data_IF_770669164777
#
_entry.id   IF_770669164777
#
_cell.length_a   1.000
_cell.length_b   1.000
_cell.length_c   1.000
_cell.angle_alpha   90.00
_cell.angle_beta   90.00
_cell.angle_gamma   90.00
#
_symmetry.space_group_name_H-M   'P 1'
#
loop_
_entity.id
_entity.type
_entity.pdbx_description
1 polymer ?
#
# COMPACT_ATOMS: atom_id res chain seq x y z
N UNK A 1 25.00 -13.03 -18.81
CA UNK A 1 24.80 -12.40 -17.78
C UNK A 1 24.15 -13.45 -16.95
N UNK A 2 24.53 -14.35 -15.66
CA UNK A 2 23.67 -14.56 -15.35
C UNK A 2 23.01 -13.81 -13.92
N UNK A 3 22.13 -13.58 -13.66
CA UNK A 3 21.40 -12.76 -12.46
C UNK A 3 20.76 -13.95 -11.35
N UNK A 4 21.18 -13.88 -10.36
CA UNK A 4 21.38 -14.35 -9.20
C UNK A 4 20.49 -13.85 -7.88
N UNK A 5 19.56 -14.43 -7.09
CA UNK A 5 18.83 -14.19 -6.40
C UNK A 5 19.16 -13.98 -4.62
N UNK A 6 19.34 -13.39 -3.95
CA UNK A 6 19.89 -14.02 -2.94
C UNK A 6 19.17 -13.08 -1.55
N UNK A 7 19.18 -13.43 -0.64
CA UNK A 7 19.02 -12.04 0.70
C UNK A 7 19.39 -11.21 0.38
N UNK A 8 18.60 -10.02 0.86
CA UNK A 8 19.03 -8.52 1.38
C UNK A 8 19.84 -8.41 2.15
N UNK A 9 20.97 -7.84 2.43
CA UNK A 9 22.35 -7.48 3.63
C UNK A 9 21.71 -5.93 3.66
N UNK A 10 22.99 -5.62 4.68
CA UNK A 10 22.69 -4.09 5.51
C UNK A 10 23.41 -3.88 3.95
N UNK A 11 24.56 -3.97 3.43
CA UNK A 11 25.28 -3.27 2.74
C UNK A 11 24.44 -2.47 1.26
N UNK A 12 23.60 -3.65 1.17
CA UNK A 12 22.59 -3.73 -0.17
C UNK A 12 21.83 -2.04 -0.10
N UNK A 13 21.33 -2.19 1.23
CA UNK A 13 19.86 -1.17 1.37
C UNK A 13 20.30 -0.03 0.73
N UNK A 14 21.22 0.83 0.69
CA UNK A 14 21.23 2.61 0.19
C UNK A 14 20.98 2.33 -1.39
N UNK A 15 21.88 1.30 -2.06
CA UNK A 15 21.95 0.65 -3.13
C UNK A 15 20.05 0.34 -4.03
N UNK A 16 19.98 -0.50 -3.20
CA UNK A 16 18.50 -0.83 -3.35
C UNK A 16 17.50 0.69 -3.46
N UNK A 17 17.77 1.20 -2.30
CA UNK A 17 17.08 2.30 -2.22
C UNK A 17 17.07 3.43 -3.70
N UNK A 18 18.21 3.67 -3.64
CA UNK A 18 18.75 4.58 -4.84
C UNK A 18 18.32 3.98 -6.34
N UNK A 19 17.99 2.31 -6.92
CA UNK A 19 17.29 1.96 -7.71
C UNK A 19 16.19 2.42 -7.74
N UNK A 20 15.05 1.88 -6.50
CA UNK A 20 13.91 1.96 -6.31
C UNK A 20 13.25 3.80 -6.42
N UNK A 21 14.41 4.74 -6.56
CA UNK A 21 13.78 5.71 -6.60
C UNK A 21 13.94 6.12 -7.88
N UNK A 22 15.16 5.34 -9.00
CA UNK A 22 15.04 5.84 -9.86
C UNK A 22 14.11 4.68 -10.55
N UNK A 23 13.99 3.76 -10.83
CA UNK A 23 13.05 2.80 -11.24
C UNK A 23 11.28 3.85 -11.31
N UNK A 24 11.27 4.27 -10.43
CA UNK A 24 9.56 4.98 -10.03
C UNK A 24 10.08 6.54 -10.65
N UNK A 25 10.75 7.26 -9.99
CA UNK A 25 11.26 8.77 -11.05
C UNK A 25 11.04 8.14 -12.66
N UNK A 26 11.45 6.96 -13.46
CA UNK A 26 11.70 7.11 -14.81
C UNK A 26 10.58 6.45 -15.55
N UNK A 27 9.30 5.80 -14.49
CA UNK A 27 8.72 5.19 -15.20
C UNK A 27 7.35 6.03 -15.37
N UNK A 28 7.80 7.21 -13.64
CA UNK A 28 6.39 7.93 -13.38
C UNK A 28 6.43 9.32 -14.67
N UNK A 29 7.82 10.05 -14.85
CA UNK A 29 8.30 10.69 -15.65
C UNK A 29 7.77 10.04 -16.96
N UNK A 30 8.27 9.48 -17.84
CA UNK A 30 7.77 8.48 -19.10
C UNK A 30 5.80 8.94 -19.59
N UNK A 31 5.24 9.19 -18.58
CA UNK A 31 3.28 9.07 -18.50
C UNK A 31 2.92 10.40 -17.90
N UNK A 32 4.14 11.32 -17.45
CA UNK A 32 3.87 12.66 -16.99
C UNK A 32 3.09 12.45 -15.79
N UNK A 33 3.33 11.58 -14.87
CA UNK A 33 2.99 11.75 -13.64
C UNK A 33 3.68 12.03 -12.37
N UNK A 34 3.61 12.86 -11.25
CA UNK A 34 4.74 13.14 -10.06
C UNK A 34 5.15 11.88 -9.86
N UNK A 35 6.07 11.89 -9.33
CA UNK A 35 7.23 11.24 -8.74
C UNK A 35 6.81 10.72 -7.35
N UNK A 36 6.96 9.13 -6.92
CA UNK A 36 6.40 8.69 -5.83
C UNK A 36 7.32 8.73 -4.69
N UNK A 37 8.68 9.15 -4.74
CA UNK A 37 9.65 9.95 -3.64
C UNK A 37 10.15 11.20 -4.14
N UNK A 38 10.22 12.40 -3.39
CA UNK A 38 10.26 13.36 -3.26
C UNK A 38 11.81 13.46 -3.26
N UNK A 39 12.87 12.51 -2.94
CA UNK A 39 13.88 12.39 -2.98
C UNK A 39 14.54 10.65 -2.56
N UNK A 40 15.68 10.64 -3.62
CA UNK A 40 16.67 9.33 -3.32
C UNK A 40 16.80 9.03 -1.86
N UNK A 41 17.11 10.22 -0.68
CA UNK A 41 17.06 9.97 0.52
C UNK A 41 15.42 8.91 1.26
N UNK A 42 14.94 9.67 0.56
CA UNK A 42 13.22 9.05 1.13
C UNK A 42 13.17 7.42 0.55
N UNK A 43 13.44 6.81 -0.61
CA UNK A 43 13.22 5.61 -0.93
C UNK A 43 14.60 4.49 0.15
N UNK A 44 15.93 5.43 0.12
CA UNK A 44 16.72 4.85 1.14
C UNK A 44 16.09 4.54 2.22
N UNK A 45 15.60 5.47 3.11
CA UNK A 45 14.88 5.39 4.35
C UNK A 45 14.13 4.12 4.05
N UNK A 46 12.68 4.31 2.94
CA UNK A 46 11.94 3.12 3.05
C UNK A 46 12.71 1.55 2.74
N UNK A 47 13.73 1.44 2.08
CA UNK A 47 14.55 0.17 1.85
C UNK A 47 15.04 -0.14 3.39
N UNK A 48 15.16 0.66 3.99
CA UNK A 48 15.89 0.61 5.19
C UNK A 48 15.21 -0.32 5.92
N UNK A 49 13.57 0.64 6.34
CA UNK A 49 12.91 0.35 6.90
C UNK A 49 12.23 -1.03 6.38
N UNK A 50 11.58 -1.24 5.39
CA UNK A 50 11.77 -2.50 4.47
C UNK A 50 12.83 -4.18 5.58
N UNK A 51 14.40 -3.48 4.90
CA UNK A 51 14.76 -4.31 5.69
C UNK A 51 15.40 -4.48 7.36
N UNK A 52 14.99 -3.89 7.81
CA UNK A 52 15.16 -3.94 9.59
C UNK A 52 13.99 -4.34 10.13
N UNK A 53 12.88 -5.05 9.09
CA UNK A 53 11.56 -5.52 9.69
C UNK A 53 11.69 -6.73 9.77
N UNK A 54 11.65 -7.54 10.84
CA UNK A 54 11.37 -8.95 10.70
C UNK A 54 10.45 -10.00 9.69
N UNK A 55 9.26 -9.25 9.49
CA UNK A 55 7.80 -9.41 9.15
C UNK A 55 7.82 -9.12 7.58
N UNK A 56 9.34 -8.44 7.18
CA UNK A 56 9.75 -8.40 5.73
C UNK A 56 10.53 -9.23 5.13
N UNK A 57 10.14 -9.64 3.95
CA UNK A 57 10.83 -11.10 3.58
C UNK A 57 11.60 -10.14 2.31
N UNK A 58 13.23 -9.53 2.39
CA UNK A 58 13.51 -8.81 1.70
C UNK A 58 14.82 -9.75 0.97
N UNK A 59 15.07 -9.46 -0.98
CA UNK A 59 15.56 -10.01 -1.64
C UNK A 59 16.11 -8.94 -2.81
N UNK A 60 17.40 -9.89 -3.27
CA UNK A 60 18.28 -8.66 -4.34
C UNK A 60 18.25 -9.54 -5.19
N UNK A 61 18.27 -9.03 -6.51
CA UNK A 61 18.81 -9.45 -7.78
C UNK A 61 20.31 -9.30 -8.34
N UNK A 62 21.25 -9.88 -8.03
CA UNK A 62 22.73 -9.52 -8.11
C UNK A 62 23.23 -10.24 -9.66
N UNK A 63 24.05 -8.74 -10.39
CA UNK A 63 24.51 -9.71 -11.80
C UNK A 63 26.07 -9.18 -11.76
N UNK A 64 26.93 -9.78 -11.95
CA UNK A 64 28.52 -9.66 -11.82
C UNK A 64 28.81 -8.78 -10.75
N UNK A 65 28.39 -9.44 -9.25
CA UNK A 65 28.85 -8.80 -8.32
C UNK A 65 28.28 -7.31 -8.16
N UNK A 66 27.22 -6.80 -8.91
CA UNK A 66 26.23 -5.88 -8.35
C UNK A 66 24.71 -6.10 -8.18
N UNK A 67 24.28 -5.14 -7.34
CA UNK A 67 22.76 -5.14 -7.11
C UNK A 67 22.40 -4.44 -8.49
N UNK A 68 21.40 -5.12 -8.92
CA UNK A 68 20.87 -4.47 -10.25
C UNK A 68 19.31 -4.41 -9.71
N UNK A 69 18.69 -5.05 -8.50
CA UNK A 69 16.92 -4.75 -8.07
C UNK A 69 17.11 -5.46 -6.94
N UNK A 70 15.03 -5.09 -6.22
CA UNK A 70 14.75 -6.29 -5.18
C UNK A 70 13.72 -6.13 -5.31
N UNK A 71 13.10 -7.12 -4.65
CA UNK A 71 12.01 -7.02 -3.93
C UNK A 71 11.56 -7.06 -2.75
N UNK A 72 10.26 -7.37 -2.47
CA UNK A 72 10.01 -7.52 -0.56
C UNK A 72 8.67 -8.11 -0.92
N UNK A 73 8.18 -8.96 0.22
CA UNK A 73 7.12 -9.57 0.58
C UNK A 73 6.67 -9.55 2.29
N UNK A 74 5.47 -8.81 2.39
CA UNK A 74 5.22 -8.76 3.39
C UNK A 74 4.31 -9.70 3.82
N UNK A 75 4.92 -10.01 5.00
CA UNK A 75 4.17 -11.38 6.19
C UNK A 75 3.38 -10.91 7.16
N UNK A 76 2.63 -9.66 7.36
CA UNK A 76 2.13 -9.81 8.72
C UNK A 76 1.00 -10.51 9.01
N UNK A 77 -0.07 -10.26 8.15
CA UNK A 77 -1.36 -11.43 7.88
C UNK A 77 -1.08 -12.69 7.34
N UNK A 78 -2.81 -12.96 6.81
CA UNK A 78 -2.95 -14.57 6.50
C UNK A 78 -3.02 -13.93 4.50
N UNK A 79 -2.64 -12.99 3.95
CA UNK A 79 -3.07 -12.18 2.86
C UNK A 79 -1.30 -11.85 2.90
N UNK A 80 -0.76 -12.26 2.08
CA UNK A 80 0.86 -11.63 1.70
C UNK A 80 0.79 -10.65 0.70
N UNK A 81 1.76 -9.00 1.31
CA UNK A 81 1.51 -8.17 -0.22
C UNK A 81 3.20 -8.40 -0.68
N UNK A 82 3.09 -8.14 -1.87
CA UNK A 82 4.68 -7.74 -2.68
C UNK A 82 4.43 -6.36 -2.82
N UNK A 83 5.88 -5.72 -2.61
CA UNK A 83 6.65 -4.44 -3.21
C UNK A 83 7.57 -3.87 -2.17
N UNK A 84 7.96 -2.76 -2.77
CA UNK A 84 8.31 -2.53 -4.08
C UNK A 84 9.44 -3.53 -4.37
N UNK A 85 8.80 -3.62 -5.80
CA UNK A 85 9.86 -4.16 -6.95
C UNK A 85 10.16 -3.22 -8.02
N UNK A 86 11.74 -3.38 -7.95
CA UNK A 86 12.57 -2.24 -8.25
C UNK A 86 13.52 -3.12 -9.33
N UNK A 87 13.68 -2.70 -10.34
CA UNK A 87 15.08 -2.92 -11.32
C UNK A 87 15.11 -2.09 -11.63
N UNK A 88 17.10 -1.70 -11.67
CA UNK A 88 17.73 -0.25 -12.56
C UNK A 88 17.50 -0.52 -14.41
N UNK A 89 17.12 0.98 -14.22
CA UNK A 89 16.30 1.28 -15.63
C UNK A 89 17.29 0.47 -16.83
N UNK A 90 18.57 0.08 -16.75
CA UNK A 90 19.50 -0.62 -17.14
C UNK A 90 19.61 -2.08 -17.75
N UNK A 91 19.05 -2.41 -16.70
CA UNK A 91 19.15 -3.91 -16.50
C UNK A 91 17.61 -4.34 -16.95
N UNK A 92 16.64 -3.58 -17.15
CA UNK A 92 15.21 -4.16 -17.43
C UNK A 92 15.51 -5.07 -18.93
N UNK A 93 14.26 -5.56 -18.72
CA UNK A 93 13.80 -6.92 -19.66
C UNK A 93 14.95 -7.75 -20.36
N UNK A 94 15.60 -8.08 -19.29
CA UNK A 94 16.80 -9.35 -19.20
C UNK A 94 15.93 -10.39 -18.22
N UNK A 95 14.73 -10.58 -17.74
CA UNK A 95 14.03 -11.42 -17.37
C UNK A 95 14.36 -11.59 -15.56
N UNK A 96 15.10 -10.02 -15.32
CA UNK A 96 15.47 -9.95 -13.63
C UNK A 96 14.19 -9.98 -12.64
N UNK A 97 12.78 -8.71 -13.08
CA UNK A 97 11.63 -8.92 -12.10
C UNK A 97 10.79 -9.97 -12.00
N UNK A 98 10.97 -10.95 -13.37
CA UNK A 98 10.73 -12.58 -13.44
C UNK A 98 11.10 -13.15 -12.22
N UNK A 99 12.52 -13.48 -12.55
CA UNK A 99 12.80 -14.40 -10.92
C UNK A 99 12.55 -13.81 -9.52
N UNK A 100 12.62 -11.68 -9.27
CA UNK A 100 12.62 -11.53 -8.34
C UNK A 100 10.89 -11.88 -7.57
N UNK A 101 10.43 -11.89 -8.79
CA UNK A 101 9.00 -12.19 -8.33
C UNK A 101 8.38 -13.68 -8.19
N UNK A 102 9.08 -14.42 -8.85
CA UNK A 102 9.20 -16.06 -8.21
C UNK A 102 9.60 -16.35 -7.61
N UNK A 103 10.93 -15.55 -6.78
CA UNK A 103 11.24 -15.99 -5.42
C UNK A 103 10.32 -15.28 -4.46
N UNK A 104 9.55 -14.45 -4.44
CA UNK A 104 8.71 -14.23 -3.45
C UNK A 104 7.40 -14.94 -3.71
N UNK A 105 6.97 -14.94 -4.92
CA UNK A 105 6.14 -16.41 -4.78
C UNK A 105 6.10 -17.83 -3.99
N UNK A 106 7.00 -18.36 -4.33
CA UNK A 106 7.75 -19.34 -3.61
C UNK A 106 7.69 -19.21 -2.02
N UNK A 107 8.23 -17.99 -1.75
CA UNK A 107 8.49 -17.69 -0.14
C UNK A 107 6.53 -17.60 0.19
N UNK A 108 5.84 -17.32 -0.77
CA UNK A 108 4.22 -16.75 -0.10
C UNK A 108 3.72 -17.60 -0.44
N UNK A 109 3.83 -19.01 -0.63
CA UNK A 109 3.48 -19.80 -1.38
C UNK A 109 2.59 -21.05 -0.42
N UNK A 110 2.84 -20.72 0.47
CA UNK A 110 1.90 -21.31 1.97
C UNK A 110 0.67 -20.51 2.50
N UNK A 111 0.87 -19.01 2.18
CA UNK A 111 0.15 -18.07 2.15
C UNK A 111 -1.31 -18.50 1.15
N UNK A 112 -2.99 -17.87 2.23
CA UNK A 112 -3.88 -17.94 1.53
C UNK A 112 -3.96 -16.83 0.38
N UNK A 113 -3.19 -16.16 -0.42
CA UNK A 113 -2.97 -15.84 -1.24
C UNK A 113 -1.82 -14.52 -1.19
N UNK A 114 -1.38 -13.75 -2.08
CA UNK A 114 -0.80 -12.97 -2.55
C UNK A 114 -1.21 -11.76 -3.14
N UNK A 115 -1.21 -10.46 -3.06
CA UNK A 115 -1.81 -9.26 -3.60
C UNK A 115 -0.78 -8.13 -3.64
N UNK A 116 -0.87 -7.26 -4.60
CA UNK A 116 0.42 -6.45 -4.90
C UNK A 116 -0.92 -5.26 -5.90
N UNK A 117 -0.44 -3.85 -5.48
CA UNK A 117 -0.64 -2.64 -6.53
C UNK A 117 0.23 -1.87 -7.21
N UNK A 118 -0.12 -1.69 -8.07
CA UNK A 118 0.93 -1.24 -9.78
C UNK A 118 -0.01 -0.07 -9.96
N UNK A 119 0.93 0.60 -10.54
CA UNK A 119 0.94 1.90 -11.58
C UNK A 119 0.35 1.00 -12.88
N UNK A 120 -1.22 1.77 -13.23
CA UNK A 120 -2.00 1.07 -14.10
C UNK A 120 -1.10 1.65 -15.51
N UNK A 121 -0.69 2.61 -15.64
CA UNK A 121 0.02 2.98 -17.17
C UNK A 121 1.26 1.97 -17.12
N UNK A 122 2.07 1.19 -15.77
CA UNK A 122 3.17 0.53 -16.52
C UNK A 122 2.45 -1.31 -16.97
N UNK A 123 2.70 -0.77 -18.04
CA UNK A 123 2.00 -2.11 -18.78
C UNK A 123 2.45 -3.57 -18.63
N UNK A 124 4.22 -3.17 -19.03
CA UNK A 124 5.29 -4.03 -18.33
C UNK A 124 5.29 -4.43 -17.64
N UNK A 125 4.85 -4.46 -16.30
CA UNK A 125 4.62 -4.53 -15.01
C UNK A 125 3.16 -5.59 -14.79
N UNK A 126 2.02 -4.76 -15.43
CA UNK A 126 0.82 -5.41 -15.59
C UNK A 126 1.18 -6.89 -16.43
N UNK A 127 1.90 -6.74 -17.67
CA UNK A 127 1.68 -7.99 -18.46
C UNK A 127 2.42 -9.24 -17.90
N UNK A 128 3.85 -8.85 -16.91
CA UNK A 128 4.74 -9.63 -16.32
C UNK A 128 3.50 -10.28 -15.36
N UNK A 129 2.95 -9.33 -14.07
CA UNK A 129 2.44 -10.03 -12.71
C UNK A 129 1.17 -11.10 -13.41
N UNK A 130 0.62 -10.71 -14.68
CA UNK A 130 -0.50 -11.51 -15.43
C UNK A 130 0.11 -12.23 -15.92
N UNK A 131 1.39 -12.78 -16.15
CA UNK A 131 2.04 -13.91 -16.64
C UNK A 131 2.24 -14.84 -15.23
N UNK A 132 2.61 -14.27 -14.46
CA UNK A 132 3.06 -15.00 -13.23
C UNK A 132 1.46 -15.79 -12.35
N UNK A 133 0.45 -15.60 -12.70
CA UNK A 133 -0.65 -15.91 -12.13
C UNK A 133 -1.71 -14.80 -11.29
N UNK A 134 -1.42 -13.96 -11.32
CA UNK A 134 -1.72 -12.86 -10.94
C UNK A 134 -3.08 -12.29 -12.23
N UNK A 135 -4.08 -12.13 -10.76
CA UNK A 135 -5.02 -11.67 -11.96
C UNK A 135 -6.08 -9.89 -11.08
N UNK A 136 -6.17 -9.34 -12.33
CA UNK A 136 -7.01 -7.76 -11.79
C UNK A 136 -7.92 -8.14 -10.90
N UNK A 137 -8.14 -7.42 -9.95
CA UNK A 137 -9.13 -7.41 -9.07
C UNK A 137 -10.14 -5.86 -8.68
N UNK A 138 -8.84 -4.88 -8.81
CA UNK A 138 -9.68 -3.69 -8.39
C UNK A 138 -9.06 -2.97 -9.23
N UNK A 139 -9.56 -1.75 -9.98
CA UNK A 139 -9.11 -0.64 -10.80
C UNK A 139 -9.41 0.46 -9.35
N UNK A 140 -8.03 0.99 -8.90
CA UNK A 140 -7.84 2.24 -8.30
C UNK A 140 -7.92 3.54 -8.58
N UNK A 141 -7.52 4.55 -7.84
CA UNK A 141 -6.98 5.50 -8.34
C UNK A 141 -6.18 6.18 -6.55
N UNK A 142 -4.94 6.43 -6.98
CA UNK A 142 -4.44 7.09 -5.95
C UNK A 142 -5.04 8.71 -5.82
N UNK A 143 -5.09 9.52 -4.44
CA UNK A 143 -6.23 10.71 -4.21
C UNK A 143 -5.34 11.31 -3.14
N UNK A 144 -5.19 12.81 -3.24
CA UNK A 144 -4.74 13.45 -2.38
C UNK A 144 -5.36 14.63 -2.45
N UNK A 145 -5.50 15.15 -1.22
CA UNK A 145 -6.25 16.61 -1.09
C UNK A 145 -6.58 16.77 0.52
N UNK A 146 -7.20 18.06 0.76
CA UNK A 146 -7.37 18.03 2.43
C UNK A 146 -8.98 18.00 2.25
N UNK A 147 -9.38 17.39 3.29
CA UNK A 147 -11.06 17.00 3.55
C UNK A 147 -11.39 17.80 4.53
N UNK A 148 -12.28 18.87 5.17
CA UNK A 148 -12.73 19.21 5.91
C UNK A 148 -14.24 19.23 5.80
N UNK A 149 -14.58 19.45 7.35
CA UNK A 149 -15.88 19.96 7.57
C UNK A 149 -16.45 19.36 9.18
N UNK A 150 -17.79 19.68 8.93
CA UNK A 150 -18.74 19.08 10.13
C UNK A 150 -18.96 17.64 10.13
N UNK A 151 -18.44 16.74 11.48
CA UNK A 151 -18.96 15.57 11.69
C UNK A 151 -20.21 15.59 12.12
N UNK A 152 -20.67 14.21 11.41
CA UNK A 152 -22.02 14.11 12.07
C UNK A 152 -22.41 13.62 13.49
N UNK A 153 -23.34 13.90 13.79
CA UNK A 153 -24.23 14.19 15.33
C UNK A 153 -23.44 13.00 15.84
N UNK A 154 -22.71 12.77 17.03
CA UNK A 154 -22.64 11.69 17.90
C UNK A 154 -21.66 10.74 16.99
N UNK A 155 -20.31 11.07 16.21
CA UNK A 155 -19.53 10.87 15.88
C UNK A 155 -18.12 11.43 16.64
N UNK A 156 -17.19 11.09 17.11
CA UNK A 156 -15.73 11.28 17.60
C UNK A 156 -15.10 10.55 16.52
N UNK A 157 -13.74 11.54 16.28
CA UNK A 157 -12.45 10.65 15.99
C UNK A 157 -11.49 11.57 16.46
N UNK A 158 -10.60 10.34 16.75
CA UNK A 158 -9.59 10.25 17.62
C UNK A 158 -8.16 9.31 17.17
N UNK A 159 -7.48 9.66 17.62
CA UNK A 159 -5.86 8.41 17.58
C UNK A 159 -6.60 7.31 18.31
N UNK A 160 -6.12 5.82 17.21
CA UNK A 160 -6.49 4.36 17.85
C UNK A 160 -5.57 4.74 19.35
N UNK A 161 -6.21 3.78 20.56
CA UNK A 161 -5.76 3.31 20.94
C UNK A 161 -5.53 1.71 21.74
N UNK A 162 -5.01 1.01 22.45
CA UNK A 162 -5.11 -0.31 22.51
C UNK A 162 -5.92 -1.13 22.51
N UNK A 163 -7.13 -0.30 23.02
CA UNK A 163 -8.10 -0.96 23.48
C UNK A 163 -9.21 -1.05 21.84
N UNK A 164 -8.82 -0.32 20.84
CA UNK A 164 -9.41 -0.17 19.51
C UNK A 164 -9.02 -1.55 19.14
N UNK A 165 -7.74 -2.24 18.90
CA UNK A 165 -7.33 -2.89 18.03
C UNK A 165 -8.18 -4.09 17.71
N UNK A 166 -8.94 -4.86 19.01
CA UNK A 166 -9.62 -6.04 18.73
C UNK A 166 -10.83 -5.54 17.63
N UNK A 167 -11.48 -3.94 18.08
CA UNK A 167 -12.58 -3.97 17.32
C UNK A 167 -12.18 -3.21 15.75
N UNK A 168 -10.61 -2.83 15.46
CA UNK A 168 -10.13 -2.55 14.20
C UNK A 168 -10.39 -4.31 13.45
N UNK A 169 -9.96 -5.18 14.37
CA UNK A 169 -9.50 -6.36 13.68
C UNK A 169 -11.20 -6.83 13.21
N UNK A 170 -12.05 -6.90 13.74
CA UNK A 170 -13.31 -7.42 13.70
C UNK A 170 -13.97 -6.62 12.12
N UNK A 171 -13.42 -5.17 12.43
CA UNK A 171 -13.85 -4.47 11.30
C UNK A 171 -12.94 -5.05 9.73
N UNK A 172 -11.96 -5.72 10.23
CA UNK A 172 -11.05 -5.94 9.07
C UNK A 172 -11.90 -7.09 8.54
N UNK A 173 -11.84 -8.17 9.03
CA UNK A 173 -12.32 -9.48 9.14
C UNK A 173 -13.82 -9.48 8.66
N UNK A 174 -14.75 -8.16 8.77
CA UNK A 174 -16.23 -8.45 8.56
C UNK A 174 -16.04 -7.81 6.61
N UNK A 175 -14.97 -6.73 6.78
CA UNK A 175 -14.83 -6.15 5.20
C UNK A 175 -14.26 -7.40 4.30
N UNK A 176 -12.95 -7.86 4.67
CA UNK A 176 -11.99 -8.56 4.03
C UNK A 176 -11.79 -10.17 4.07
N UNK A 177 -13.05 -10.59 5.17
CA UNK A 177 -12.84 -11.81 5.35
C UNK A 177 -11.43 -12.18 6.05
N UNK A 178 -10.87 -11.60 6.58
CA UNK A 178 -9.20 -11.89 7.47
C UNK A 178 -9.24 -10.72 7.86
N UNK A 179 -8.41 -10.81 8.94
CA UNK A 179 -7.41 -9.53 9.79
C UNK A 179 -6.28 -8.98 9.51
N UNK A 180 -6.21 -7.93 9.65
CA UNK A 180 -5.44 -6.78 8.78
C UNK A 180 -4.82 -6.27 10.29
N UNK A 181 -5.03 -6.79 11.26
CA UNK A 181 -4.47 -5.76 12.66
C UNK A 181 -3.06 -5.80 12.78
N UNK A 182 -2.29 -7.03 12.31
CA UNK A 182 -0.98 -6.76 12.62
C UNK A 182 0.06 -5.53 11.59
N UNK A 183 -0.67 -5.58 10.55
CA UNK A 183 -0.18 -4.45 9.72
C UNK A 183 -0.42 -3.28 10.32
N UNK A 184 -1.66 -3.03 11.11
CA UNK A 184 -1.82 -1.86 11.81
C UNK A 184 -1.26 -1.47 12.89
N UNK A 185 -1.09 -2.71 13.95
CA UNK A 185 0.28 -2.28 15.27
C UNK A 185 1.70 -2.45 14.39
N UNK A 186 2.03 -2.87 13.38
CA UNK A 186 3.66 -2.71 12.90
C UNK A 186 4.06 -0.88 12.04
N UNK A 187 2.94 0.00 11.85
CA UNK A 187 3.42 1.11 11.40
C UNK A 187 4.14 1.73 12.18
N UNK A 188 5.10 2.43 11.28
CA UNK A 188 6.20 3.17 11.69
C UNK A 188 5.74 3.95 12.66
N UNK A 189 6.81 4.45 13.92
CA UNK A 189 6.23 4.94 14.83
C UNK A 189 5.52 6.92 14.79
N UNK A 190 5.95 7.00 13.59
CA UNK A 190 5.97 8.42 12.88
C UNK A 190 4.81 8.36 12.20
N UNK A 191 3.90 7.40 12.15
CA UNK A 191 2.91 7.24 11.87
C UNK A 191 1.45 7.64 12.58
N UNK A 192 0.55 8.03 12.57
CA UNK A 192 -0.37 7.88 13.53
C UNK A 192 -1.98 7.49 12.53
N UNK A 193 -2.39 6.12 13.18
CA UNK A 193 -3.32 5.52 13.16
C UNK A 193 -4.82 6.35 13.56
N UNK A 194 -6.32 6.41 13.16
CA UNK A 194 -7.42 6.98 13.82
C UNK A 194 -8.62 5.94 13.95
N UNK A 195 -9.45 6.18 14.66
CA UNK A 195 -10.79 5.63 14.81
C UNK A 195 -11.87 7.01 14.27
N UNK A 196 -12.83 6.48 14.15
CA UNK A 196 -14.16 7.02 14.30
C UNK A 196 -15.34 5.75 15.28
N UNK A 197 -15.59 6.76 16.17
CA UNK A 197 -16.48 5.81 17.38
C UNK A 197 -17.51 6.54 17.90
N UNK A 198 -18.71 5.70 17.33
CA UNK A 198 -20.06 6.38 17.45
C UNK A 198 -21.07 5.62 18.38
N UNK A 199 -21.52 6.60 19.98
CA UNK A 199 -22.21 5.54 20.67
C UNK A 199 -21.39 4.70 21.95
N UNK A 200 -19.78 4.95 21.69
CA UNK A 200 -18.67 4.05 23.00
C UNK A 200 -18.41 3.10 21.99
N UNK A 201 -18.63 3.05 20.58
CA UNK A 201 -17.90 2.11 19.80
C UNK A 201 -17.49 2.15 18.44
N UNK A 202 -16.28 1.69 18.52
CA UNK A 202 -15.64 2.09 16.98
C UNK A 202 -16.58 1.40 15.63
N UNK A 203 -16.47 2.66 15.08
CA UNK A 203 -17.17 2.10 13.50
C UNK A 203 -16.09 2.33 12.36
N UNK A 204 -15.02 2.99 12.72
CA UNK A 204 -14.25 3.26 11.48
C UNK A 204 -12.53 3.38 11.71
N UNK A 205 -11.77 3.20 10.74
CA UNK A 205 -10.36 2.98 10.96
C UNK A 205 -9.59 3.71 10.07
N UNK A 206 -8.73 3.92 9.85
CA UNK A 206 -7.65 4.56 9.17
C UNK A 206 -6.52 4.26 9.79
N UNK A 207 -5.36 4.27 8.92
CA UNK A 207 -4.24 3.58 9.38
C UNK A 207 -2.98 4.98 9.49
N UNK A 208 -2.92 4.95 7.70
CA UNK A 208 -1.89 6.19 7.70
C UNK A 208 -2.34 6.98 6.92
N UNK A 209 -3.26 7.87 7.51
CA UNK A 209 -4.29 8.90 6.29
C UNK A 209 -3.16 9.85 5.99
N UNK A 210 -1.55 10.39 5.43
CA UNK A 210 -1.27 10.92 4.94
C UNK A 210 -0.02 9.97 4.17
N UNK A 211 -0.36 9.01 3.94
CA UNK A 211 0.61 8.05 3.56
C UNK A 211 -0.09 7.19 2.80
N UNK A 212 -0.40 7.47 1.25
CA UNK A 212 -1.46 6.46 0.28
C UNK A 212 -0.68 4.55 0.29
N UNK A 213 0.33 4.64 0.49
CA UNK A 213 1.15 3.44 0.20
C UNK A 213 0.59 2.48 1.36
N UNK A 214 0.51 3.22 2.57
CA UNK A 214 0.31 2.20 3.82
C UNK A 214 -0.74 2.67 4.45
N UNK A 215 -2.01 3.82 3.46
CA UNK A 215 -3.04 3.91 4.56
C UNK A 215 -4.35 2.84 4.03
N UNK A 216 -4.19 1.64 4.63
CA UNK A 216 -5.94 1.36 4.73
C UNK A 216 -6.77 2.30 5.73
N UNK A 217 -8.10 1.87 5.20
CA UNK A 217 -9.26 1.99 6.09
C UNK A 217 -10.44 0.91 6.05
N UNK A 218 -11.12 0.81 6.86
CA UNK A 218 -12.31 -0.02 6.82
C UNK A 218 -13.42 1.15 7.95
N UNK A 219 -14.72 0.96 7.46
CA UNK A 219 -15.71 1.34 8.18
C UNK A 219 -17.58 0.25 8.07
N UNK A 220 -18.04 0.62 9.26
CA UNK A 220 -19.00 0.21 9.07
C UNK A 220 -20.45 0.45 7.65
N UNK A 221 -20.38 1.52 7.53
CA UNK A 221 -20.74 2.47 6.72
C UNK A 221 -19.86 3.64 5.75
N UNK A 222 -20.57 4.06 4.54
CA UNK A 222 -19.96 5.08 4.13
C UNK A 222 -20.59 6.55 4.90
N UNK A 223 -21.29 6.81 5.59
CA UNK A 223 -21.31 8.20 6.30
C UNK A 223 -20.23 7.94 7.59
N UNK A 224 -19.33 6.83 8.20
CA UNK A 224 -18.64 6.26 8.88
C UNK A 224 -17.15 6.59 8.59
N UNK A 225 -16.99 5.97 7.01
CA UNK A 225 -15.94 6.15 6.19
C UNK A 225 -15.74 7.82 6.07
N UNK A 226 -16.45 8.71 5.47
CA UNK A 226 -16.77 10.04 5.35
C UNK A 226 -16.34 10.50 6.69
N UNK A 227 -16.76 10.20 7.86
CA UNK A 227 -16.50 10.66 9.14
C UNK A 227 -14.95 10.62 9.66
N UNK A 228 -14.57 9.68 9.29
CA UNK A 228 -13.52 9.49 9.72
C UNK A 228 -11.92 10.37 8.62
N UNK A 229 -12.47 10.02 7.89
CA UNK A 229 -11.63 10.81 6.81
C UNK A 229 -11.54 12.20 7.17
N UNK A 230 -12.56 12.76 7.15
CA UNK A 230 -13.48 14.21 7.36
C UNK A 230 -12.98 14.75 9.09
N UNK A 231 -12.94 13.94 9.76
CA UNK A 231 -12.44 13.57 11.26
C UNK A 231 -10.57 14.34 11.28
N UNK A 232 -10.02 13.10 10.59
CA UNK A 232 -8.96 13.13 10.55
C UNK A 232 -8.74 14.84 9.36
N UNK A 233 -8.95 14.83 8.60
CA UNK A 233 -8.81 15.92 7.68
C UNK A 233 -8.41 17.56 8.94
N UNK A 234 -9.65 17.44 9.66
CA UNK A 234 -9.89 18.51 10.80
C UNK A 234 -9.05 18.70 11.37
N UNK A 235 -8.09 17.40 12.00
CA UNK A 235 -6.95 17.47 12.64
C UNK A 235 -5.90 17.67 12.60
N UNK A 236 -5.49 17.60 11.07
CA UNK A 236 -3.82 17.52 10.08
C UNK A 236 -3.75 18.88 9.89
N UNK A 237 -4.79 19.87 10.15
CA UNK A 237 -4.39 20.93 9.58
C UNK A 237 -3.76 21.51 8.12
N UNK A 238 -3.42 21.65 7.83
CA UNK A 238 -2.73 21.53 6.39
C UNK A 238 -2.01 20.28 5.22
N UNK A 239 -1.89 19.51 6.53
CA UNK A 239 -1.46 18.43 5.90
C UNK A 239 -2.55 17.57 4.86
N UNK A 240 -2.29 17.02 3.76
CA UNK A 240 -3.20 16.58 2.93
C UNK A 240 -3.10 15.31 3.35
N UNK A 241 -4.39 14.15 2.99
CA UNK A 241 -5.22 13.00 3.25
C UNK A 241 -4.48 12.61 2.04
N UNK A 242 -3.79 11.12 2.01
CA UNK A 242 -3.85 10.71 0.92
C UNK A 242 -3.93 8.69 0.61
N UNK A 243 -4.90 8.68 -0.07
CA UNK A 243 -5.26 7.17 0.12
C UNK A 243 -5.49 6.14 -1.44
N UNK A 244 -5.56 5.65 -1.37
CA UNK A 244 -6.20 4.32 -2.47
C UNK A 244 -7.67 4.43 -2.50
N UNK A 245 -8.41 4.75 -3.73
CA UNK A 245 -9.83 4.34 -3.81
C UNK A 245 -10.56 3.50 -4.52
N UNK A 246 -10.72 2.66 -4.99
CA UNK A 246 -11.70 1.75 -5.56
C UNK A 246 -12.20 2.39 -6.47
N UNK A 247 -12.53 2.99 -7.79
CA UNK A 247 -13.23 3.35 -8.74
C UNK A 247 -14.95 3.00 -8.53
N UNK A 248 -14.91 1.62 -8.27
CA UNK A 248 -16.28 1.33 -8.24
C UNK A 248 -16.99 1.23 -7.26
N UNK A 249 -16.37 1.97 -5.68
CA UNK A 249 -17.14 2.96 -5.00
C UNK A 249 -17.58 4.27 -5.11
N UNK A 250 -18.22 4.34 -5.97
CA UNK A 250 -18.66 5.50 -6.91
C UNK A 250 -19.61 6.63 -6.09
N UNK A 251 -20.06 6.55 -5.14
CA UNK A 251 -20.19 7.46 -4.03
C UNK A 251 -19.45 7.86 -3.54
N UNK A 252 -18.58 7.52 -2.65
CA UNK A 252 -17.49 7.15 -1.60
C UNK A 252 -16.10 8.57 -2.50
N UNK A 253 -16.09 7.94 -3.88
CA UNK A 253 -15.47 8.71 -5.21
C UNK A 253 -15.50 10.39 -5.47
N UNK A 254 -17.15 10.05 -5.61
CA UNK A 254 -17.98 11.29 -6.10
C UNK A 254 -17.64 12.77 -4.80
N UNK A 255 -17.89 11.93 -3.40
CA UNK A 255 -17.77 12.46 -2.17
C UNK A 255 -16.39 12.95 -1.80
N UNK A 256 -15.56 12.34 -2.25
CA UNK A 256 -13.88 12.62 -2.41
C UNK A 256 -13.87 13.90 -2.98
N UNK A 257 -13.90 13.94 -4.05
CA UNK A 257 -14.25 14.64 -4.99
C UNK A 257 -14.55 16.14 -4.95
N UNK A 258 -15.72 15.96 -4.64
CA UNK A 258 -16.85 16.94 -3.98
C UNK A 258 -15.71 17.82 -2.48
N UNK A 259 -15.36 16.81 -2.07
CA UNK A 259 -14.46 17.52 -0.31
C UNK A 259 -13.25 17.94 -0.72
N UNK A 260 -12.75 17.91 -1.92
CA UNK A 260 -11.39 18.61 -2.10
C UNK A 260 -10.29 17.54 -2.21
N UNK A 261 -10.54 16.59 -2.39
CA UNK A 261 -9.31 15.69 -2.69
C UNK A 261 -9.56 15.46 -4.82
N UNK A 262 -8.45 15.29 -5.18
CA UNK A 262 -7.49 15.12 -6.25
C UNK A 262 -7.20 13.75 -6.52
N UNK A 263 -7.34 13.42 -8.33
CA UNK A 263 -7.12 11.95 -8.09
C UNK A 263 -5.82 12.54 -8.93
N UNK A 264 -4.21 11.69 -8.56
CA UNK A 264 -2.88 11.76 -8.80
C UNK A 264 -2.62 10.81 -9.63
N UNK A 265 -3.17 9.72 -9.86
CA UNK A 265 -2.56 8.25 -10.44
C UNK A 265 -3.79 7.48 -10.22
N UNK A 266 -4.00 6.24 -11.48
CA UNK A 266 -4.61 5.46 -11.52
C UNK A 266 -3.49 4.12 -11.11
N UNK A 267 -3.97 3.45 -10.29
CA UNK A 267 -3.60 2.29 -9.91
C UNK A 267 -4.20 1.02 -10.06
N UNK A 268 -3.58 -0.27 -10.08
CA UNK A 268 -4.25 -1.61 -10.13
C UNK A 268 -4.18 -2.59 -8.84
N UNK A 269 -5.01 -3.16 -8.12
CA UNK A 269 -4.73 -3.99 -7.07
C UNK A 269 -5.06 -5.76 -7.95
N UNK A 270 -3.92 -6.32 -7.89
CA UNK A 270 -3.65 -7.42 -8.36
C UNK A 270 -3.68 -8.16 -7.66
N UNK A 271 -4.40 -9.97 -7.39
CA UNK A 271 -4.49 -10.97 -6.83
C UNK A 271 -3.86 -12.27 -7.26
N UNK A 272 -3.00 -13.04 -6.20
CA UNK A 272 -3.00 -14.49 -6.81
C UNK A 272 -3.38 -15.19 -5.48
N UNK A 273 -3.74 -16.21 -5.88
CA UNK A 273 -4.59 -17.47 -4.71
C UNK A 273 -6.24 -16.37 -4.59
N UNK A 274 -6.49 -17.00 -3.08
CA UNK A 274 -7.76 -16.66 -2.48
C UNK A 274 -7.93 -15.10 -2.58
N UNK A 275 -8.90 -14.67 -3.06
CA UNK A 275 -9.53 -13.14 -3.12
C UNK A 275 -10.61 -13.18 -2.88
N UNK A 276 -10.92 -12.59 -1.96
CA UNK A 276 -12.64 -12.15 -1.85
C UNK A 276 -12.89 -10.56 -1.92
N UNK A 277 -13.75 -10.60 -2.58
CA UNK A 277 -14.23 -9.04 -2.45
C UNK A 277 -14.80 -8.29 -1.37
N UNK A 278 -13.72 -7.45 -0.96
CA UNK A 278 -14.04 -6.59 0.32
C UNK A 278 -15.45 -5.83 -0.09
N UNK A 279 -16.07 -6.16 1.54
CA UNK A 279 -17.56 -5.58 1.74
C UNK A 279 -17.59 -4.43 2.50
N UNK A 280 -19.21 -3.74 2.02
CA UNK A 280 -19.03 -2.11 2.73
C UNK A 280 -17.66 -1.14 2.44
N UNK A 281 -17.62 -0.66 3.37
CA UNK A 281 -16.60 0.62 2.77
C UNK A 281 -15.24 0.65 3.09
N UNK A 282 -14.55 0.73 2.19
CA UNK A 282 -13.15 0.09 2.35
C UNK A 282 -11.96 1.32 1.79
N UNK A 283 -10.65 1.67 2.01
CA UNK A 283 -10.07 1.84 1.08
C UNK A 283 -8.52 1.22 1.81
N UNK A 284 -7.89 0.67 0.32
CA UNK A 284 -7.03 -0.70 0.40
C UNK A 284 -5.41 0.10 0.31
N UNK A 285 -4.87 -0.56 1.12
CA UNK A 285 -3.27 0.22 1.02
C UNK A 285 -2.08 -1.01 -0.01
N UNK A 286 -0.74 -0.44 -0.29
CA UNK A 286 -0.08 -1.45 -0.90
C UNK A 286 0.21 -2.64 -0.88
N UNK A 287 0.09 -2.47 0.95
CA UNK A 287 -0.08 -4.15 2.15
C UNK A 287 -1.25 -4.81 1.60
N UNK A 288 -1.80 -4.56 0.82
CA UNK A 288 -3.80 -4.97 0.24
C UNK A 288 -4.86 -3.93 1.45
#
# INVERSE_FOLDING_TARGET
MSVEIRLMRQEDVETCGRICYEAFKTIAGRHNFPPDFPSPEAAIQLSQALFANPQVFSIVAESDGQVVGSNHLWEYDAIRAVGPITINPGFQSKGTGRKLMEAVIERGQASAGIRLVQDSFNATSLALYASLGFDVKEPLVMMEGAIKGELPSGIEVRPIQEEDFAACAELSRTAHGFERVNELRNLPPFLTSYVAVRGGRVTAYTSAPHFWALNQAVAESEEDMQAVLMGVGNLSGEQPLSFLLPTRRTDLFRWSLKNGMRVIKPMTLMARGEYREPRGSYLPSVGY
#
